data_IF_003598137506
#
_entry.id   IF_003598137506
#
_cell.length_a   1.000
_cell.length_b   1.000
_cell.length_c   1.000
_cell.angle_alpha   90.00
_cell.angle_beta   90.00
_cell.angle_gamma   90.00
#
_symmetry.space_group_name_H-M   'P 1'
#
loop_
_entity.id
_entity.type
_entity.pdbx_description
1 polymer ?
#
# COMPACT_ATOMS: atom_id res chain seq x y z
N UNK A 1 5.34 46.23 -56.50
CA UNK A 1 4.97 45.55 -54.77
C UNK A 1 5.99 45.02 -54.27
N UNK A 2 6.48 45.25 -53.27
CA UNK A 2 7.09 44.82 -52.41
C UNK A 2 7.21 43.60 -51.39
N UNK A 3 7.87 42.65 -51.66
CA UNK A 3 7.56 41.74 -50.58
C UNK A 3 7.62 41.88 -49.10
N UNK A 4 6.67 41.23 -48.20
CA UNK A 4 7.41 41.54 -46.76
C UNK A 4 8.05 40.65 -46.25
N UNK A 5 9.06 41.09 -45.93
CA UNK A 5 10.25 40.18 -45.23
C UNK A 5 9.70 39.77 -43.88
N UNK A 6 9.50 38.67 -43.43
CA UNK A 6 8.93 38.24 -42.38
C UNK A 6 10.37 38.05 -41.33
N UNK A 7 9.94 38.88 -40.58
CA UNK A 7 11.13 38.85 -38.97
C UNK A 7 11.00 37.59 -38.26
N UNK A 8 12.18 35.95 -38.72
CA UNK A 8 12.33 35.20 -38.57
C UNK A 8 13.32 35.44 -37.13
N UNK A 9 14.09 36.54 -36.76
CA UNK A 9 14.63 36.25 -35.66
C UNK A 9 14.11 36.42 -34.59
N UNK A 10 13.28 37.50 -34.32
CA UNK A 10 12.17 37.64 -33.10
C UNK A 10 11.29 36.63 -32.45
N UNK A 11 10.93 35.67 -33.37
CA UNK A 11 10.09 34.59 -33.05
C UNK A 11 10.74 33.39 -32.63
N UNK A 12 11.97 33.75 -32.92
CA UNK A 12 13.07 32.45 -32.55
C UNK A 12 13.69 32.91 -31.14
N UNK A 13 13.69 33.96 -30.56
CA UNK A 13 13.87 34.19 -29.01
C UNK A 13 12.81 33.95 -28.47
N UNK A 14 11.55 34.48 -28.69
CA UNK A 14 10.58 34.62 -27.46
C UNK A 14 10.48 32.67 -27.77
N UNK A 15 10.18 31.86 -28.30
CA UNK A 15 10.03 30.72 -28.06
C UNK A 15 11.07 30.01 -27.41
N UNK A 16 12.29 30.29 -27.56
CA UNK A 16 13.29 30.16 -26.65
C UNK A 16 13.44 30.45 -25.32
N UNK A 17 12.69 31.51 -25.09
CA UNK A 17 12.62 32.09 -23.67
C UNK A 17 11.33 31.36 -22.58
N UNK A 18 10.27 31.14 -23.31
CA UNK A 18 8.92 30.49 -23.06
C UNK A 18 9.76 28.69 -22.68
N UNK A 19 10.27 27.75 -23.66
CA UNK A 19 10.96 26.54 -22.98
C UNK A 19 11.82 26.65 -21.66
N UNK A 20 12.69 27.85 -21.66
CA UNK A 20 13.27 27.75 -20.28
C UNK A 20 12.37 27.68 -18.97
N UNK A 21 11.24 28.54 -19.11
CA UNK A 21 10.68 28.74 -18.21
C UNK A 21 9.56 27.53 -17.73
N UNK A 22 9.31 26.66 -19.03
CA UNK A 22 8.96 25.55 -18.73
C UNK A 22 9.71 24.46 -18.42
N UNK A 23 10.75 24.57 -18.75
CA UNK A 23 11.62 23.55 -17.89
C UNK A 23 12.25 23.84 -16.49
N UNK A 24 12.24 25.15 -16.27
CA UNK A 24 12.49 25.59 -14.81
C UNK A 24 10.98 25.35 -13.98
N UNK A 25 10.14 25.19 -14.21
CA UNK A 25 8.83 24.95 -13.83
C UNK A 25 8.61 23.61 -13.44
N UNK A 26 9.08 22.79 -14.51
CA UNK A 26 8.65 20.99 -14.85
C UNK A 26 10.12 20.49 -13.58
N UNK A 27 11.37 21.08 -13.68
CA UNK A 27 12.39 20.68 -12.49
C UNK A 27 11.98 21.21 -11.32
N UNK A 28 11.05 22.17 -10.48
CA UNK A 28 10.53 22.67 -9.74
C UNK A 28 9.70 21.62 -9.15
N UNK A 29 8.69 21.60 -10.02
CA UNK A 29 7.39 20.46 -9.77
C UNK A 29 8.27 19.16 -9.29
N UNK A 30 9.03 18.26 -9.97
CA UNK A 30 9.59 17.14 -9.94
C UNK A 30 10.69 17.39 -8.42
N UNK A 31 11.17 18.03 -7.98
CA UNK A 31 11.50 18.48 -6.69
C UNK A 31 10.87 18.27 -5.58
N UNK A 32 9.51 18.77 -5.71
CA UNK A 32 8.07 19.08 -4.92
C UNK A 32 7.66 17.25 -4.67
N UNK A 33 7.31 16.87 -5.83
CA UNK A 33 7.20 16.06 -5.68
C UNK A 33 7.66 14.41 -4.98
N UNK A 34 8.96 14.77 -5.40
CA UNK A 34 10.27 13.80 -4.65
C UNK A 34 10.52 13.95 -3.25
N UNK A 35 10.07 15.13 -2.07
CA UNK A 35 10.27 15.30 -1.00
C UNK A 35 9.36 15.04 -0.37
N UNK A 36 7.67 14.79 -0.77
CA UNK A 36 6.62 14.15 -0.32
C UNK A 36 6.43 13.15 -0.63
N UNK A 37 7.00 12.02 -1.32
CA UNK A 37 7.14 10.86 -2.01
C UNK A 37 7.91 10.02 -0.89
N UNK A 38 9.15 10.53 -0.29
CA UNK A 38 10.53 10.52 0.86
C UNK A 38 9.49 10.36 2.00
N UNK A 39 8.46 10.52 2.82
CA UNK A 39 7.99 11.17 3.79
C UNK A 39 6.75 9.79 4.18
N UNK A 40 5.77 9.48 2.84
CA UNK A 40 5.27 8.55 2.89
C UNK A 40 5.57 7.38 2.97
N UNK A 41 6.72 7.11 1.96
CA UNK A 41 7.50 6.07 1.98
C UNK A 41 7.47 5.36 3.26
N UNK A 42 8.20 6.52 4.30
CA UNK A 42 8.85 6.21 5.46
C UNK A 42 7.61 5.66 6.68
N UNK A 43 6.65 6.20 6.48
CA UNK A 43 5.34 5.45 7.33
C UNK A 43 4.77 4.02 6.67
N UNK A 44 5.08 3.74 5.48
CA UNK A 44 4.33 2.57 4.85
C UNK A 44 5.22 1.55 4.73
N UNK A 45 6.81 1.96 5.47
CA UNK A 45 7.75 1.31 5.45
C UNK A 45 7.36 0.81 6.49
N UNK A 46 7.41 1.73 7.74
CA UNK A 46 6.93 1.59 9.33
C UNK A 46 5.99 0.53 9.69
N UNK A 47 4.80 1.05 8.90
CA UNK A 47 3.35 -0.03 8.87
C UNK A 47 4.09 -1.42 8.80
N UNK A 48 4.24 -1.27 7.70
CA UNK A 48 4.55 -2.52 6.78
C UNK A 48 5.47 -3.36 7.62
N UNK A 49 6.54 -3.15 8.53
CA UNK A 49 7.28 -3.70 9.50
C UNK A 49 6.54 -3.90 10.75
N UNK A 50 5.69 -3.19 11.60
CA UNK A 50 4.12 -3.93 11.96
C UNK A 50 3.97 -4.96 11.55
N UNK A 51 3.32 -4.72 10.82
CA UNK A 51 2.54 -6.09 10.04
C UNK A 51 2.86 -7.44 9.93
N UNK A 52 4.01 -7.15 9.77
CA UNK A 52 5.43 -8.51 9.45
C UNK A 52 5.37 -9.51 10.98
N UNK A 53 6.00 -8.13 11.90
CA UNK A 53 6.23 -8.48 12.92
C UNK A 53 5.11 -9.57 13.88
N UNK A 54 3.62 -8.54 13.78
CA UNK A 54 2.90 -9.06 14.62
C UNK A 54 2.30 -10.73 13.69
N UNK A 55 2.23 -10.81 12.08
CA UNK A 55 1.76 -12.04 11.54
C UNK A 55 2.92 -12.99 11.95
N UNK A 56 4.28 -12.63 11.99
CA UNK A 56 5.44 -13.53 12.64
C UNK A 56 5.04 -13.99 14.01
N UNK A 57 4.50 -13.39 14.71
CA UNK A 57 4.05 -13.85 16.06
C UNK A 57 2.97 -14.36 16.02
N UNK A 58 1.72 -14.50 15.36
CA UNK A 58 0.48 -15.12 15.06
C UNK A 58 0.98 -17.06 14.12
N UNK A 59 1.99 -16.55 13.40
CA UNK A 59 2.66 -18.30 12.98
C UNK A 59 3.53 -18.78 13.74
N UNK A 60 3.76 -18.15 14.78
CA UNK A 60 5.12 -18.56 15.92
C UNK A 60 4.28 -19.58 17.02
N UNK A 61 3.08 -19.34 16.99
CA UNK A 61 1.95 -19.93 18.15
C UNK A 61 1.42 -21.08 17.41
N UNK A 62 2.09 -22.33 16.77
CA UNK A 62 1.15 -23.12 15.83
C UNK A 62 0.16 -24.16 17.06
N UNK A 63 -1.20 -23.93 16.60
CA UNK A 63 -2.30 -25.01 17.34
C UNK A 63 -2.59 -24.39 18.34
N UNK A 64 -2.41 -23.33 18.71
CA UNK A 64 -3.26 -22.69 20.00
C UNK A 64 -3.55 -21.21 19.67
N UNK A 65 -4.77 -20.91 20.12
CA UNK A 65 -5.95 -19.76 19.88
C UNK A 65 -5.84 -18.70 21.23
N UNK A 66 -4.73 -18.41 21.59
CA UNK A 66 -4.71 -17.25 22.52
C UNK A 66 -5.81 -15.92 22.65
N UNK A 67 -6.19 -15.55 23.49
CA UNK A 67 -7.63 -14.94 23.53
C UNK A 67 -6.81 -13.30 23.02
N UNK A 68 -5.70 -13.35 22.33
CA UNK A 68 -5.18 -12.09 22.13
C UNK A 68 -5.19 -11.66 20.89
N UNK A 69 -4.97 -13.30 20.07
CA UNK A 69 -5.15 -13.19 18.55
C UNK A 69 -6.18 -13.24 17.90
N UNK A 70 -7.38 -13.60 18.02
CA UNK A 70 -8.20 -12.74 17.53
C UNK A 70 -8.62 -11.16 17.21
N UNK A 71 -7.86 -10.16 18.47
CA UNK A 71 -8.14 -8.59 18.39
C UNK A 71 -6.68 -8.48 17.18
N UNK A 72 -5.62 -9.50 17.24
CA UNK A 72 -4.79 -8.72 16.45
C UNK A 72 -5.01 -9.10 15.24
N UNK A 73 -5.50 -10.27 14.71
CA UNK A 73 -5.92 -10.40 13.29
C UNK A 73 -7.32 -9.54 12.95
N UNK A 74 -7.86 -8.72 13.48
CA UNK A 74 -8.75 -7.50 13.13
C UNK A 74 -7.68 -6.58 13.27
N UNK A 75 -7.20 -5.96 13.80
CA UNK A 75 -5.98 -4.97 13.31
C UNK A 75 -5.08 -5.29 12.26
N UNK A 76 -4.80 -6.50 11.96
CA UNK A 76 -4.10 -7.12 10.69
C UNK A 76 -4.86 -6.46 9.10
N UNK A 77 -6.74 -6.97 9.85
CA UNK A 77 -7.24 -7.11 8.44
C UNK A 77 -7.28 -5.41 8.10
N UNK A 78 -7.02 -4.34 9.24
CA UNK A 78 -7.30 -3.05 9.20
C UNK A 78 -5.74 -2.42 7.81
N UNK A 79 -4.74 -3.04 7.87
CA UNK A 79 -4.04 -2.66 6.95
C UNK A 79 -3.90 -3.13 5.49
N UNK A 80 -4.72 -4.01 5.37
CA UNK A 80 -4.76 -4.47 4.05
C UNK A 80 -4.95 -3.56 2.77
N UNK A 81 -5.89 -2.51 3.17
CA UNK A 81 -6.02 -0.88 2.57
C UNK A 81 -5.01 0.22 1.87
N UNK A 82 -3.93 -0.01 2.87
CA UNK A 82 -3.24 1.23 3.62
C UNK A 82 -1.49 1.11 2.19
N UNK A 83 -1.54 0.27 0.92
CA UNK A 83 -0.50 0.25 0.56
C UNK A 83 0.17 -1.11 -0.33
N UNK A 84 0.19 -0.48 -1.64
CA UNK A 84 0.79 -1.63 -2.35
C UNK A 84 2.07 -2.87 -1.60
N UNK A 85 1.63 -3.84 -1.33
CA UNK A 85 2.61 -4.66 -0.13
C UNK A 85 2.31 -5.57 0.79
N UNK A 86 1.32 -4.73 1.44
CA UNK A 86 1.33 -4.93 2.80
C UNK A 86 -0.10 -6.30 2.89
N UNK A 87 -0.61 -5.64 2.41
CA UNK A 87 -2.23 -6.84 1.61
C UNK A 87 -2.11 -7.81 1.73
N UNK A 88 -0.78 -8.20 0.50
CA UNK A 88 -0.79 -9.81 0.34
C UNK A 88 0.37 -10.27 1.26
N UNK A 89 0.81 -9.35 1.93
CA UNK A 89 1.56 -10.17 3.66
C UNK A 89 0.68 -10.97 4.42
N UNK A 90 -0.13 -9.39 4.93
CA UNK A 90 -1.58 -9.96 5.54
C UNK A 90 -2.30 -11.14 5.19
N UNK A 91 -2.50 -11.16 4.06
CA UNK A 91 -3.47 -12.21 3.52
C UNK A 91 -2.74 -13.44 3.50
N UNK A 92 -1.68 -13.81 3.36
CA UNK A 92 -0.41 -14.86 3.19
C UNK A 92 -0.56 -15.46 4.89
N UNK A 93 -0.70 -14.52 5.89
CA UNK A 93 -0.39 -14.69 7.30
C UNK A 93 -1.45 -15.57 7.66
N UNK A 94 -3.31 -14.86 7.12
CA UNK A 94 -4.29 -15.19 7.27
C UNK A 94 -4.52 -16.65 6.62
N UNK A 95 -3.74 -17.00 5.38
CA UNK A 95 -3.97 -17.96 4.66
C UNK A 95 -3.29 -19.37 5.86
N UNK A 96 -1.97 -18.71 6.46
CA UNK A 96 -0.85 -20.05 6.57
C UNK A 96 -1.70 -19.87 8.47
N UNK A 97 -2.33 -19.24 8.63
CA UNK A 97 -2.89 -19.29 10.02
C UNK A 97 -3.99 -20.61 9.88
N UNK A 98 -5.00 -20.04 8.66
CA UNK A 98 -5.82 -20.87 8.74
C UNK A 98 -5.27 -22.42 8.21
N UNK A 99 -4.44 -22.62 7.85
CA UNK A 99 -3.73 -23.77 7.32
C UNK A 99 -3.18 -24.98 8.59
N UNK A 100 -2.65 -23.73 9.36
CA UNK A 100 -2.36 -24.54 10.75
C UNK A 100 -3.20 -24.80 11.73
N UNK A 101 -4.35 -24.11 11.66
CA UNK A 101 -5.63 -24.13 12.68
C UNK A 101 -6.54 -25.48 12.29
N UNK A 102 -6.91 -25.96 10.61
CA UNK A 102 -7.61 -26.22 9.86
C UNK A 102 -8.41 -27.72 10.30
N UNK A 103 -7.58 -28.35 11.11
CA UNK A 103 -7.76 -29.36 11.66
C UNK A 103 -8.97 -29.06 13.16
N UNK A 104 -9.04 -28.19 13.66
CA UNK A 104 -9.55 -27.85 15.30
C UNK A 104 -10.37 -26.47 15.18
N UNK A 105 -10.54 -26.32 13.48
CA UNK A 105 -10.83 -24.93 12.61
C UNK A 105 -12.28 -24.42 13.68
N UNK A 106 -13.26 -25.89 14.23
CA UNK A 106 -14.51 -25.08 14.48
C UNK A 106 -14.71 -24.95 16.05
N UNK A 107 -13.77 -25.39 16.54
CA UNK A 107 -13.32 -25.10 18.17
C UNK A 107 -12.51 -24.31 18.44
N UNK A 108 -11.28 -23.48 17.18
CA UNK A 108 -10.86 -22.20 17.39
C UNK A 108 -12.07 -21.14 16.56
N UNK A 109 -12.81 -21.40 15.76
CA UNK A 109 -14.08 -20.34 15.88
C UNK A 109 -14.68 -19.86 16.65
N UNK A 110 -14.88 -20.94 17.98
CA UNK A 110 -15.60 -20.60 19.31
C UNK A 110 -14.89 -19.54 19.93
N UNK A 111 -13.77 -19.24 19.62
CA UNK A 111 -12.89 -18.48 20.59
C UNK A 111 -13.21 -16.98 19.76
N UNK A 112 -13.44 -16.72 18.51
CA UNK A 112 -13.79 -15.56 17.71
C UNK A 112 -15.21 -15.06 18.08
N UNK A 113 -15.32 -13.76 17.77
CA UNK A 113 -16.73 -13.32 17.38
C UNK A 113 -17.03 -13.36 16.14
N UNK A 114 -18.69 -13.51 15.63
CA UNK A 114 -19.40 -13.96 14.32
C UNK A 114 -18.36 -12.06 13.44
N UNK A 115 -18.42 -11.09 14.46
CA UNK A 115 -17.60 -10.04 13.44
C UNK A 115 -16.47 -10.09 13.12
N UNK A 116 -15.66 -11.10 13.88
CA UNK A 116 -14.51 -11.25 13.90
C UNK A 116 -14.02 -12.39 12.54
N UNK A 117 -14.52 -12.83 12.37
CA UNK A 117 -14.71 -14.06 11.18
C UNK A 117 -15.39 -13.54 10.19
N UNK A 118 -16.41 -13.09 10.15
CA UNK A 118 -16.59 -12.07 8.90
C UNK A 118 -15.55 -11.62 8.75
N UNK A 119 -14.90 -10.42 9.16
CA UNK A 119 -13.45 -10.02 9.04
C UNK A 119 -12.36 -10.52 7.93
N UNK A 120 -12.49 -12.17 8.94
CA UNK A 120 -11.56 -13.04 8.40
C UNK A 120 -12.27 -13.44 7.00
N UNK A 121 -12.84 -13.97 7.05
CA UNK A 121 -13.00 -14.44 5.64
C UNK A 121 -13.24 -13.56 4.61
N UNK A 122 -13.77 -12.55 5.00
CA UNK A 122 -13.23 -10.96 4.04
C UNK A 122 -11.97 -10.88 3.20
N UNK A 123 -10.87 -10.78 4.61
CA UNK A 123 -9.77 -10.63 4.23
C UNK A 123 -9.25 -12.07 3.13
N UNK A 124 -9.64 -13.06 3.51
CA UNK A 124 -9.43 -14.44 2.51
C UNK A 124 -9.74 -14.03 1.13
N UNK A 125 -11.04 -13.25 1.00
CA UNK A 125 -12.31 -13.50 -0.22
C UNK A 125 -11.20 -12.59 -1.32
N UNK A 126 -10.64 -11.88 -0.83
CA UNK A 126 -10.78 -10.06 -1.25
C UNK A 126 -9.46 -10.86 -2.43
N UNK A 127 -9.60 -10.81 -3.76
CA UNK A 127 -8.82 -11.25 -4.86
C UNK A 127 -7.87 -10.30 -5.07
N UNK A 128 -6.68 -10.70 -4.71
CA UNK A 128 -4.90 -10.02 -5.59
C UNK A 128 -4.98 -9.50 -6.33
N UNK A 129 -6.40 -9.54 -7.28
CA UNK A 129 -5.98 -9.09 -8.65
C UNK A 129 -6.32 -7.66 -9.08
N UNK A 130 -6.27 -6.55 -8.42
CA UNK A 130 -6.46 -5.58 -8.15
C UNK A 130 -5.58 -4.35 -8.05
N UNK A 131 -4.11 -4.94 -7.96
CA UNK A 131 -3.10 -3.53 -7.94
C UNK A 131 -2.03 -3.58 -8.66
#
# INVERSE_FOLDING_TARGET
PPRPQQDLGATLGQEAAKCLKTMQKIRKQKKLDQDVSSEEESLALQQSRVVLGLSALVLAAPYQVPPWIPPALVHLARFTGVGRGVGDAVKKTFTEFKRTHQDNWMMHQERFTSQQLEVFRDVLSSPSYYA
#
